data_IF_472911796500
#
_entry.id   IF_472911796500
#
_cell.length_a   1.000
_cell.length_b   1.000
_cell.length_c   1.000
_cell.angle_alpha   90.00
_cell.angle_beta   90.00
_cell.angle_gamma   90.00
#
_symmetry.space_group_name_H-M   'P 1'
#
loop_
_entity.id
_entity.type
_entity.pdbx_description
1 polymer ?
#
# COMPACT_ATOMS: atom_id res chain seq x y z
N UNK A 1 -20.18 -21.58 12.56
CA UNK A 1 -19.49 -21.72 13.06
C UNK A 1 -17.96 -20.99 12.19
N UNK A 2 -17.74 -20.04 12.36
CA UNK A 2 -16.47 -19.24 11.83
C UNK A 2 -15.60 -19.47 12.67
N UNK A 3 -14.77 -21.05 12.48
CA UNK A 3 -13.60 -21.48 14.07
C UNK A 3 -12.13 -21.21 13.42
N UNK A 4 -12.11 -20.64 12.65
CA UNK A 4 -10.08 -20.34 11.82
C UNK A 4 -9.83 -18.59 12.54
N UNK A 5 -10.82 -17.99 12.71
CA UNK A 5 -10.47 -16.72 13.04
C UNK A 5 -8.80 -16.81 14.25
N UNK A 6 -7.84 -16.16 13.70
CA UNK A 6 -7.03 -15.96 14.55
C UNK A 6 -7.26 -15.08 15.82
N UNK A 7 -8.07 -15.49 16.63
CA UNK A 7 -8.26 -14.46 18.14
C UNK A 7 -7.37 -14.70 19.36
N UNK A 8 -6.25 -15.43 19.12
CA UNK A 8 -5.50 -15.48 20.18
C UNK A 8 -4.04 -15.13 19.63
N UNK A 9 -2.96 -14.01 19.86
CA UNK A 9 -1.91 -13.71 19.63
C UNK A 9 -0.36 -14.64 20.80
N UNK A 10 0.41 -14.64 19.79
CA UNK A 10 1.89 -14.84 20.83
C UNK A 10 2.39 -13.85 20.78
N UNK A 11 3.41 -13.99 22.05
CA UNK A 11 4.20 -12.59 22.33
C UNK A 11 4.87 -12.09 21.25
N UNK A 12 5.03 -13.00 20.20
CA UNK A 12 6.09 -12.93 18.68
C UNK A 12 5.34 -11.99 17.68
N UNK A 13 3.54 -12.30 17.93
CA UNK A 13 3.18 -11.90 16.63
C UNK A 13 2.39 -10.28 17.42
N UNK A 14 2.92 -9.68 18.95
CA UNK A 14 2.55 -8.59 19.42
C UNK A 14 3.71 -7.90 18.83
N UNK A 15 5.20 -8.22 19.05
CA UNK A 15 6.14 -7.86 18.34
C UNK A 15 5.95 -7.67 16.86
N UNK A 16 5.82 -8.22 16.21
CA UNK A 16 5.62 -8.31 14.69
C UNK A 16 4.92 -6.66 14.43
N UNK A 17 3.58 -7.01 15.16
CA UNK A 17 1.95 -6.05 14.94
C UNK A 17 2.54 -4.61 15.96
N UNK A 18 3.56 -4.45 16.79
CA UNK A 18 3.53 -3.43 17.29
C UNK A 18 4.70 -2.82 16.81
N UNK A 19 6.13 -3.34 16.72
CA UNK A 19 7.10 -3.10 16.55
C UNK A 19 8.17 -2.82 18.33
N UNK A 20 7.16 -3.22 19.38
CA UNK A 20 7.89 -3.54 20.70
C UNK A 20 8.60 -4.98 20.89
N UNK A 21 9.94 -4.89 21.27
CA UNK A 21 10.87 -6.13 21.72
C UNK A 21 10.02 -7.01 22.73
N UNK A 22 9.99 -8.14 22.34
CA UNK A 22 9.47 -9.42 23.48
C UNK A 22 10.11 -8.66 25.15
N UNK A 23 11.36 -8.54 25.43
CA UNK A 23 11.70 -7.87 26.42
C UNK A 23 11.15 -7.25 27.19
N UNK A 24 10.35 -6.11 26.33
CA UNK A 24 9.91 -4.61 26.60
C UNK A 24 8.42 -4.91 26.76
N UNK A 25 8.20 -5.94 26.43
CA UNK A 25 6.52 -6.01 26.07
C UNK A 25 5.90 -6.96 27.48
N UNK A 26 7.29 -7.90 28.07
CA UNK A 26 7.05 -9.03 29.11
C UNK A 26 7.45 -7.54 30.53
N UNK A 27 8.34 -6.61 30.35
CA UNK A 27 8.66 -5.57 31.10
C UNK A 27 7.64 -4.65 31.39
N UNK A 28 6.61 -4.39 30.33
CA UNK A 28 5.24 -3.58 30.78
C UNK A 28 4.68 -4.35 31.19
N UNK A 29 4.48 -5.50 31.19
CA UNK A 29 3.41 -6.87 31.78
C UNK A 29 3.67 -6.73 33.18
N UNK A 30 5.08 -6.96 33.41
CA UNK A 30 5.07 -7.20 35.17
C UNK A 30 5.01 -5.71 35.15
N UNK A 31 5.64 -4.67 35.12
CA UNK A 31 5.59 -3.32 36.10
C UNK A 31 4.24 -2.38 35.96
N UNK A 32 3.37 -3.12 34.92
CA UNK A 32 2.45 -1.79 34.67
C UNK A 32 1.06 -2.55 34.73
N UNK A 33 1.01 -4.07 34.65
CA UNK A 33 0.32 -4.60 34.41
C UNK A 33 -0.28 -4.75 33.30
N UNK A 34 0.11 -4.23 32.11
CA UNK A 34 -0.66 -3.70 31.19
C UNK A 34 -1.26 -4.18 30.27
N UNK A 35 -0.96 -5.69 29.74
CA UNK A 35 -1.79 -7.19 28.81
C UNK A 35 -1.93 -8.19 30.11
N UNK A 36 -2.74 -8.92 29.95
CA UNK A 36 -3.18 -10.30 30.61
C UNK A 36 -3.61 -11.50 29.73
N UNK A 37 -2.14 -11.66 29.71
CA UNK A 37 -2.50 -13.19 28.48
C UNK A 37 -3.09 -13.95 29.47
N UNK A 38 -3.90 -15.02 28.86
CA UNK A 38 -4.34 -16.50 29.16
C UNK A 38 -2.92 -17.07 28.56
N UNK A 39 -2.34 -18.48 29.46
CA UNK A 39 -1.64 -19.01 29.65
C UNK A 39 -2.72 -20.83 29.36
N UNK A 40 -1.82 -21.03 28.31
CA UNK A 40 -2.45 -22.48 27.69
C UNK A 40 -1.50 -23.60 29.08
N UNK A 41 -1.56 -24.85 28.22
CA UNK A 41 -2.15 -26.21 29.35
C UNK A 41 0.13 -25.85 29.61
N UNK A 42 0.58 -25.72 28.68
CA UNK A 42 2.16 -25.63 28.35
C UNK A 42 2.41 -24.45 28.81
N UNK A 43 2.13 -23.58 29.37
CA UNK A 43 2.74 -22.16 29.81
C UNK A 43 2.73 -21.24 28.79
N UNK A 44 2.59 -21.41 28.09
CA UNK A 44 2.60 -20.18 26.51
C UNK A 44 1.73 -19.09 27.10
N UNK A 45 1.69 -17.85 26.70
CA UNK A 45 1.20 -16.24 26.66
C UNK A 45 -0.14 -16.29 25.66
N UNK A 46 -1.04 -16.17 25.97
CA UNK A 46 -1.98 -16.00 25.00
C UNK A 46 -2.39 -14.78 25.10
N UNK A 47 -2.53 -13.85 23.75
CA UNK A 47 -3.31 -12.38 23.99
C UNK A 47 -4.70 -12.22 23.19
N UNK A 48 -5.50 -11.42 23.66
CA UNK A 48 -6.58 -11.52 22.63
C UNK A 48 -6.58 -9.83 21.97
N UNK A 49 -7.44 -9.74 21.77
CA UNK A 49 -7.45 -8.60 20.04
C UNK A 49 -7.54 -7.79 21.23
N UNK A 50 -8.15 -7.24 22.13
CA UNK A 50 -7.97 -6.07 23.03
C UNK A 50 -6.71 -6.12 23.88
N UNK A 51 -6.26 -6.83 24.15
CA UNK A 51 -4.78 -6.99 24.52
C UNK A 51 -3.99 -6.29 23.47
N UNK A 52 -4.24 -6.57 22.19
CA UNK A 52 -3.60 -6.20 20.59
C UNK A 52 -3.73 -4.71 20.77
N UNK A 53 -5.20 -4.53 20.55
CA UNK A 53 -5.41 -3.04 20.60
C UNK A 53 -5.22 -1.70 21.43
N UNK A 54 -4.66 -2.56 22.86
CA UNK A 54 -4.41 -1.55 23.88
C UNK A 54 -2.87 -1.19 23.58
N UNK A 55 -1.99 -2.14 23.19
CA UNK A 55 -0.47 -2.52 23.00
C UNK A 55 -0.51 -1.23 21.94
N UNK A 56 -1.04 -1.48 20.40
CA UNK A 56 -1.07 -0.55 19.59
C UNK A 56 -1.53 0.91 19.92
N UNK A 57 -2.27 0.99 20.68
CA UNK A 57 -2.59 2.60 21.10
C UNK A 57 -1.64 3.15 22.60
N UNK A 58 -1.14 2.08 23.05
CA UNK A 58 0.43 2.60 24.14
C UNK A 58 1.44 2.80 23.85
N UNK A 59 1.42 2.21 21.92
CA UNK A 59 3.01 2.67 21.56
C UNK A 59 2.62 3.66 20.91
N UNK A 60 1.56 4.49 20.17
CA UNK A 60 1.58 5.00 19.45
C UNK A 60 1.56 5.98 20.39
N UNK A 61 0.60 6.06 22.00
CA UNK A 61 0.45 7.53 22.48
C UNK A 61 2.32 7.71 23.17
N UNK A 62 3.05 6.44 22.98
CA UNK A 62 4.68 6.71 23.90
C UNK A 62 5.16 7.34 22.51
N UNK A 63 5.52 6.70 21.14
CA UNK A 63 6.02 7.54 20.11
C UNK A 63 5.57 8.75 19.44
N UNK A 64 4.44 9.40 20.49
CA UNK A 64 4.07 10.34 20.61
C UNK A 64 4.20 11.29 21.46
N UNK A 65 5.36 10.98 22.56
CA UNK A 65 6.06 11.48 23.76
C UNK A 65 5.39 11.14 24.85
N UNK A 66 4.16 10.52 25.50
CA UNK A 66 3.77 10.30 26.41
C UNK A 66 4.61 9.16 27.33
N UNK A 67 4.60 9.41 28.22
CA UNK A 67 5.44 8.51 29.25
C UNK A 67 4.36 7.18 29.57
N UNK A 68 5.17 6.32 29.73
CA UNK A 68 3.95 4.90 29.71
C UNK A 68 3.61 4.55 30.93
N UNK A 69 4.40 4.69 31.95
CA UNK A 69 3.84 5.13 33.48
C UNK A 69 2.44 6.09 33.56
N UNK A 70 2.19 6.88 32.57
CA UNK A 70 1.08 7.74 32.83
C UNK A 70 0.02 7.31 31.66
N UNK A 71 0.06 6.14 30.55
CA UNK A 71 -0.95 5.72 29.68
C UNK A 71 -1.29 4.54 29.89
N UNK A 72 -0.42 3.59 30.67
CA UNK A 72 -0.32 2.46 31.10
C UNK A 72 -1.75 2.06 32.15
N UNK A 73 -2.10 2.65 32.99
CA UNK A 73 -2.98 2.80 33.91
C UNK A 73 -4.70 3.38 33.54
N UNK A 74 -4.65 3.71 32.24
CA UNK A 74 -5.75 4.23 31.53
C UNK A 74 -6.79 3.68 31.10
N UNK A 75 -8.05 3.64 31.52
CA UNK A 75 -9.11 2.92 31.00
C UNK A 75 -8.97 2.77 29.47
N UNK A 76 -9.65 1.97 28.41
CA UNK A 76 -10.02 1.68 27.56
C UNK A 76 -10.47 2.75 26.51
N UNK A 77 -11.76 2.97 27.36
CA UNK A 77 -12.22 4.37 26.93
C UNK A 77 -11.41 5.91 27.44
N UNK A 78 -10.47 6.00 28.40
CA UNK A 78 -9.87 7.20 28.14
C UNK A 78 -8.57 6.82 27.55
N UNK A 79 -7.88 6.02 26.88
CA UNK A 79 -6.66 5.88 26.02
C UNK A 79 -7.15 5.55 24.91
N UNK A 80 -8.41 5.55 24.47
CA UNK A 80 -8.93 5.67 23.30
C UNK A 80 -9.63 7.29 22.86
N UNK A 81 -9.87 8.05 23.89
CA UNK A 81 -9.99 9.45 23.53
C UNK A 81 -8.66 9.84 24.02
N UNK A 82 -7.57 9.82 24.21
CA UNK A 82 -6.46 10.12 24.61
C UNK A 82 -5.56 9.98 22.87
N UNK A 83 -5.60 9.03 22.57
CA UNK A 83 -5.61 8.37 20.83
C UNK A 83 -5.98 9.64 19.90
N UNK A 84 -7.46 10.23 20.31
CA UNK A 84 -7.95 10.47 19.39
C UNK A 84 -7.59 11.77 19.45
N UNK A 85 -7.38 12.51 20.75
CA UNK A 85 -6.93 14.09 20.77
C UNK A 85 -5.38 14.18 20.08
N UNK A 86 -4.56 12.92 20.58
CA UNK A 86 -3.27 12.72 20.44
C UNK A 86 -3.34 13.18 18.12
N UNK A 87 -3.65 12.13 17.83
CA UNK A 87 -4.14 12.10 16.45
C UNK A 87 -4.45 13.40 15.92
N UNK A 88 -5.56 14.01 16.40
CA UNK A 88 -6.15 15.63 16.10
C UNK A 88 -5.09 16.51 15.80
N UNK A 89 -3.78 16.50 17.11
CA UNK A 89 -2.95 17.22 16.99
C UNK A 89 -1.70 17.09 16.10
N UNK A 90 -1.27 15.76 15.32
CA UNK A 90 0.21 15.17 15.24
C UNK A 90 0.12 14.81 13.86
N UNK A 91 -1.58 14.62 13.38
CA UNK A 91 -1.88 13.46 11.94
C UNK A 91 -0.89 12.76 11.68
N UNK A 92 -0.62 11.46 12.90
CA UNK A 92 -0.35 10.93 12.45
C UNK A 92 -0.49 9.55 11.66
N UNK A 93 0.03 9.30 10.63
CA UNK A 93 -0.43 8.24 10.03
C UNK A 93 -0.01 6.83 10.10
N UNK A 94 0.61 6.60 11.54
CA UNK A 94 0.82 5.47 12.01
C UNK A 94 -0.42 4.94 12.51
N UNK A 95 -1.30 5.64 13.41
CA UNK A 95 -3.16 5.05 13.22
C UNK A 95 -3.85 4.65 12.53
N UNK A 96 -3.62 5.59 11.33
CA UNK A 96 -4.82 5.06 10.36
C UNK A 96 -4.67 3.52 9.50
N UNK A 97 -3.07 3.08 10.35
CA UNK A 97 -3.07 1.65 9.44
C UNK A 97 -3.48 0.87 10.05
N UNK A 98 -3.95 1.04 11.68
CA UNK A 98 -3.44 -0.31 12.53
C UNK A 98 -5.23 -0.28 12.94
N UNK A 99 -6.15 0.48 12.63
CA UNK A 99 -7.57 -0.35 12.61
C UNK A 99 -7.80 -1.14 11.28
N UNK A 100 -7.56 -0.67 10.21
CA UNK A 100 -6.96 -1.65 9.11
C UNK A 100 -6.59 -2.50 9.13
N UNK A 101 -5.57 -2.79 9.88
CA UNK A 101 -4.65 -4.27 10.20
C UNK A 101 -5.66 -5.11 11.57
N UNK A 102 -6.34 -4.45 11.85
CA UNK A 102 -7.26 -5.04 13.43
C UNK A 102 -8.07 -5.94 12.49
N UNK A 103 -8.85 -4.76 11.50
CA UNK A 103 -10.04 -5.62 10.58
C UNK A 103 -9.65 -6.61 9.50
N UNK A 104 -8.55 -6.60 9.21
CA UNK A 104 -7.78 -7.61 8.60
C UNK A 104 -7.56 -9.08 9.60
N UNK A 105 -7.27 -8.76 10.54
CA UNK A 105 -6.79 -10.22 11.50
C UNK A 105 -8.17 -10.85 11.93
N UNK A 106 -9.49 -10.02 11.85
CA UNK A 106 -10.33 -10.19 12.66
C UNK A 106 -11.27 -10.98 11.41
N UNK A 107 -11.37 -9.98 10.49
CA UNK A 107 -12.02 -10.16 9.29
C UNK A 107 -13.08 -9.18 9.09
N UNK A 108 -13.17 -8.06 10.13
CA UNK A 108 -13.93 -7.00 10.37
C UNK A 108 -14.44 -6.30 9.42
N UNK A 109 -15.49 -6.55 8.28
CA UNK A 109 -16.14 -5.71 7.61
C UNK A 109 -16.64 -4.53 7.97
N UNK A 110 -17.09 -4.55 8.73
CA UNK A 110 -18.01 -2.83 9.62
C UNK A 110 -17.04 -1.89 9.88
N UNK A 111 -15.91 -2.96 10.78
CA UNK A 111 -14.59 -1.76 11.00
C UNK A 111 -13.90 -1.56 9.99
N UNK A 112 -13.76 -2.08 9.05
CA UNK A 112 -12.96 -1.42 8.10
C UNK A 112 -13.49 -0.24 7.39
N UNK A 113 -15.12 -0.57 7.13
CA UNK A 113 -15.80 0.68 6.24
C UNK A 113 -15.97 1.71 7.50
N UNK A 114 -15.72 1.47 8.54
CA UNK A 114 -16.03 2.71 9.37
C UNK A 114 -14.68 3.68 9.44
N UNK A 115 -13.64 2.94 9.57
CA UNK A 115 -12.43 3.39 9.21
C UNK A 115 -12.16 4.27 7.94
N UNK A 116 -12.84 3.50 7.44
CA UNK A 116 -12.53 3.94 5.87
C UNK A 116 -13.29 5.26 5.71
N UNK A 117 -14.65 5.34 5.92
CA UNK A 117 -15.70 6.23 6.24
C UNK A 117 -14.93 7.66 7.19
N UNK A 118 -14.53 7.44 8.09
CA UNK A 118 -13.73 8.45 8.79
C UNK A 118 -12.98 8.72 8.18
N UNK A 119 -11.98 8.59 7.96
CA UNK A 119 -10.86 9.04 7.01
C UNK A 119 -11.35 9.95 5.70
N UNK A 120 -12.42 9.37 5.01
CA UNK A 120 -12.37 10.08 3.71
C UNK A 120 -13.09 11.78 4.00
N UNK A 121 -13.89 11.45 5.08
CA UNK A 121 -14.42 12.99 5.75
C UNK A 121 -13.27 14.18 5.68
N UNK A 122 -11.90 13.75 5.59
CA UNK A 122 -10.78 14.43 6.17
C UNK A 122 -9.71 14.68 4.92
N UNK A 123 -9.42 13.56 3.92
CA UNK A 123 -8.41 13.21 2.88
C UNK A 123 -9.45 13.06 1.54
N UNK A 124 -8.85 13.84 0.70
CA UNK A 124 -9.42 13.11 -1.05
C UNK A 124 -8.89 11.54 -0.89
N UNK A 125 -9.31 10.97 -1.69
CA UNK A 125 -8.26 9.44 -2.08
C UNK A 125 -7.52 9.42 -2.77
N UNK A 126 -7.13 10.08 -2.99
CA UNK A 126 -5.61 10.37 -3.46
C UNK A 126 -4.84 10.10 -2.07
N UNK A 127 -4.93 10.98 -1.34
CA UNK A 127 -3.99 11.56 0.10
C UNK A 127 -4.38 10.45 0.92
N UNK A 128 -5.65 9.85 1.14
CA UNK A 128 -5.40 8.56 2.01
C UNK A 128 -5.14 7.28 1.05
N UNK A 129 -4.94 7.42 -0.35
CA UNK A 129 -4.17 6.47 -0.87
C UNK A 129 -2.83 6.25 -0.41
N UNK A 130 -1.91 6.89 -0.52
CA UNK A 130 -0.56 7.31 -0.21
C UNK A 130 -0.39 7.55 1.08
N UNK A 131 -1.23 7.81 2.21
CA UNK A 131 -1.15 7.95 3.85
C UNK A 131 -1.68 6.79 4.30
N UNK A 132 -2.64 6.25 4.07
CA UNK A 132 -2.78 4.73 4.82
C UNK A 132 -2.89 3.47 3.80
N UNK A 133 -3.38 3.24 2.68
CA UNK A 133 -2.88 2.16 1.66
C UNK A 133 -2.02 1.62 1.64
N UNK A 134 -0.95 2.57 1.43
CA UNK A 134 0.31 2.26 0.97
C UNK A 134 1.50 1.70 1.99
N UNK A 135 1.23 2.08 3.26
CA UNK A 135 1.86 1.92 4.01
C UNK A 135 0.76 0.98 4.96
N UNK A 136 -0.21 0.68 4.78
CA UNK A 136 -1.03 -0.55 4.94
C UNK A 136 -0.53 -1.82 3.84
N UNK A 137 -0.24 -1.81 2.94
CA UNK A 137 -0.13 -2.59 2.37
C UNK A 137 1.73 -3.11 2.40
N UNK A 138 2.22 -2.70 2.49
CA UNK A 138 3.57 -2.62 2.77
C UNK A 138 3.92 -3.21 4.19
N UNK A 139 3.18 -3.02 5.33
CA UNK A 139 3.10 -3.23 6.55
C UNK A 139 2.25 -4.47 6.61
N UNK A 140 1.63 -5.20 5.74
CA UNK A 140 0.90 -6.72 5.29
C UNK A 140 1.94 -7.49 4.79
N UNK A 141 2.72 -6.92 4.11
CA UNK A 141 4.03 -7.54 3.38
C UNK A 141 4.86 -8.05 4.30
N UNK A 142 5.42 -7.53 5.03
CA UNK A 142 5.88 -7.57 6.18
C UNK A 142 5.82 -8.79 7.28
N UNK A 143 4.06 -8.55 7.42
CA UNK A 143 3.98 -9.01 8.72
C UNK A 143 3.06 -10.45 7.83
N UNK A 144 2.85 -10.81 6.50
CA UNK A 144 3.11 -11.84 5.63
C UNK A 144 4.15 -12.51 5.98
N UNK A 145 5.69 -12.06 5.31
CA UNK A 145 6.76 -12.75 5.59
C UNK A 145 7.19 -13.30 7.05
N UNK A 146 6.72 -12.43 7.84
CA UNK A 146 7.12 -12.83 9.44
C UNK A 146 6.37 -14.18 10.11
N UNK A 147 4.64 -14.58 8.81
CA UNK A 147 3.91 -15.41 9.32
C UNK A 147 2.78 -15.11 10.51
N UNK A 148 2.67 -13.90 10.71
CA UNK A 148 1.87 -12.98 11.75
C UNK A 148 0.20 -13.20 11.21
N UNK A 149 0.73 -12.94 9.74
CA UNK A 149 -0.69 -12.77 8.54
C UNK A 149 -1.01 -13.91 8.21
N UNK A 150 -1.86 -14.23 7.88
CA UNK A 150 -2.47 -15.66 7.00
C UNK A 150 -2.85 -15.19 5.29
N UNK A 151 -2.56 -15.62 3.99
CA UNK A 151 -2.86 -15.08 2.86
C UNK A 151 -4.29 -14.97 2.92
N UNK A 152 -5.33 -15.47 3.64
CA UNK A 152 -6.51 -14.82 3.53
C UNK A 152 -6.95 -13.39 4.30
N UNK A 153 -6.01 -13.25 5.56
CA UNK A 153 -5.86 -11.72 5.48
C UNK A 153 -5.78 -10.61 4.66
N UNK A 154 -4.27 -10.98 3.85
CA UNK A 154 -4.13 -10.17 3.03
C UNK A 154 -5.51 -10.02 2.12
N UNK A 155 -5.85 -10.94 1.63
CA UNK A 155 -6.64 -10.61 0.19
C UNK A 155 -8.28 -10.61 1.09
N UNK A 156 -8.64 -10.01 2.04
CA UNK A 156 -9.25 -9.36 3.06
C UNK A 156 -9.32 -7.84 2.50
N UNK A 157 -8.29 -7.87 2.93
CA UNK A 157 -7.94 -6.45 2.89
C UNK A 157 -7.52 -5.62 1.55
N UNK A 158 -6.91 -6.50 1.02
CA UNK A 158 -6.81 -6.30 -0.61
C UNK A 158 -8.28 -6.02 -1.59
N UNK A 159 -8.99 -6.80 -1.27
CA UNK A 159 -10.49 -7.18 -1.79
C UNK A 159 -11.23 -5.48 -1.01
N UNK A 160 -11.27 -5.41 -0.33
CA UNK A 160 -11.67 -4.11 -0.01
C UNK A 160 -11.38 -3.02 -0.27
N UNK A 161 -9.75 -3.18 -0.42
CA UNK A 161 -8.52 -1.56 -1.28
C UNK A 161 -9.20 -1.51 -2.30
N UNK A 162 -9.66 -2.63 -2.93
CA UNK A 162 -9.71 -2.88 -4.49
C UNK A 162 -11.03 -2.16 -4.91
N UNK A 163 -11.85 -2.91 -4.24
CA UNK A 163 -13.28 -2.33 -4.37
C UNK A 163 -13.81 -0.53 -4.24
N UNK A 164 -12.76 0.01 -3.11
CA UNK A 164 -12.60 1.77 -3.18
C UNK A 164 -12.15 2.27 -4.51
N UNK A 165 -11.02 1.58 -4.77
CA UNK A 165 -10.22 1.93 -5.99
C UNK A 165 -11.56 1.49 -7.16
N UNK A 166 -11.61 0.68 -7.89
CA UNK A 166 -12.79 0.63 -9.17
C UNK A 166 -13.69 1.62 -8.60
N UNK A 167 -14.52 2.04 -7.35
CA UNK A 167 -15.85 2.89 -6.99
C UNK A 167 -14.90 4.08 -7.35
N UNK A 168 -13.51 4.80 -7.34
CA UNK A 168 -13.05 5.89 -7.52
C UNK A 168 -13.36 6.04 -8.72
N UNK A 169 -12.39 5.14 -9.43
CA UNK A 169 -12.29 5.03 -10.81
C UNK A 169 -13.14 5.25 -12.34
N UNK A 170 -14.59 4.54 -11.12
CA UNK A 170 -15.78 4.88 -12.30
C UNK A 170 -16.50 6.16 -11.62
N UNK A 171 -16.30 7.18 -11.10
CA UNK A 171 -16.30 8.64 -10.88
C UNK A 171 -15.59 9.26 -11.70
N UNK A 172 -14.12 9.07 -11.43
CA UNK A 172 -13.17 9.66 -12.49
C UNK A 172 -13.17 9.62 -13.80
N UNK A 173 -13.72 8.42 -14.48
CA UNK A 173 -14.32 8.21 -15.77
C UNK A 173 -15.01 9.61 -16.26
N UNK A 174 -15.80 9.14 -15.18
CA UNK A 174 -17.33 10.16 -15.92
C UNK A 174 -17.25 11.20 -15.71
N UNK A 175 -16.01 11.65 -15.17
CA UNK A 175 -15.83 13.21 -14.76
C UNK A 175 -14.85 13.45 -15.73
N UNK A 176 -13.85 12.42 -16.34
CA UNK A 176 -12.94 13.35 -16.99
C UNK A 176 -13.29 13.50 -18.53
N UNK A 177 -13.55 14.89 -19.12
CA UNK A 177 -13.57 14.99 -20.31
C UNK A 177 -12.47 13.80 -21.30
N UNK A 178 -13.39 13.55 -22.50
CA UNK A 178 -11.72 13.03 -23.24
C UNK A 178 -11.35 14.39 -24.25
N UNK A 179 -10.08 14.70 -23.71
CA UNK A 179 -9.03 15.85 -24.64
C UNK A 179 -8.51 14.58 -25.26
N UNK A 180 -8.43 15.32 -26.73
CA UNK A 180 -7.20 14.99 -27.67
C UNK A 180 -5.36 15.02 -27.46
N UNK A 181 -5.01 14.46 -26.17
CA UNK A 181 -4.17 14.75 -25.93
C UNK A 181 -3.36 13.58 -26.79
N UNK A 182 -2.05 14.88 -27.21
CA UNK A 182 -1.01 13.94 -28.57
C UNK A 182 -0.06 12.57 -27.60
N UNK A 183 -0.04 11.99 -26.74
CA UNK A 183 0.33 11.23 -25.85
C UNK A 183 -0.94 10.07 -25.55
N UNK A 184 -0.31 8.81 -25.49
CA UNK A 184 -1.34 7.79 -25.03
C UNK A 184 -0.53 6.86 -23.71
N UNK A 185 -1.15 7.01 -22.81
CA UNK A 185 -0.44 6.33 -21.43
C UNK A 185 -1.22 4.99 -21.11
N UNK A 186 -0.23 3.87 -21.37
CA UNK A 186 -0.52 2.02 -22.09
C UNK A 186 0.05 1.21 -19.89
N UNK A 187 -0.85 1.21 -19.64
CA UNK A 187 -0.65 1.09 -18.18
C UNK A 187 -0.80 -0.94 -18.36
N UNK A 188 0.23 -1.32 -17.76
CA UNK A 188 0.15 -2.58 -17.55
C UNK A 188 1.04 -3.53 -16.83
N UNK A 189 0.58 -4.99 -16.16
CA UNK A 189 1.54 -5.78 -15.49
C UNK A 189 2.85 -6.54 -16.50
N UNK A 190 3.91 -7.43 -16.26
CA UNK A 190 4.48 -8.21 -17.55
C UNK A 190 3.69 -9.34 -16.92
N UNK A 191 4.04 -10.37 -17.56
CA UNK A 191 3.41 -11.78 -17.48
C UNK A 191 3.67 -12.70 -16.13
N UNK A 192 2.58 -12.79 -15.33
CA UNK A 192 2.40 -13.38 -14.25
C UNK A 192 2.76 -12.95 -13.25
N UNK A 193 2.59 -11.42 -13.34
CA UNK A 193 2.32 -10.30 -12.09
C UNK A 193 1.18 -9.87 -11.82
N UNK A 194 0.72 -10.01 -11.01
CA UNK A 194 -0.93 -9.93 -10.34
C UNK A 194 -0.89 -8.82 -9.62
N UNK A 195 -0.38 -8.05 -8.79
CA UNK A 195 -0.62 -7.23 -7.71
C UNK A 195 -1.00 -5.64 -8.36
N UNK A 196 -1.66 -5.80 -8.90
CA UNK A 196 -2.22 -4.68 -9.71
C UNK A 196 -2.91 -3.26 -8.84
N UNK A 197 -2.82 -2.95 -7.33
CA UNK A 197 -3.63 -1.94 -6.97
C UNK A 197 -2.98 -0.87 -7.12
N UNK A 198 -1.28 -0.92 -6.83
CA UNK A 198 -0.85 0.03 -7.55
C UNK A 198 -0.79 0.77 -8.74
N UNK A 199 -1.05 -0.64 -9.69
CA UNK A 199 -0.76 0.10 -11.35
C UNK A 199 -2.83 -0.04 -11.48
N UNK A 200 -3.56 -0.08 -10.73
CA UNK A 200 -4.81 0.78 -10.42
C UNK A 200 -4.79 1.96 -10.02
N UNK A 201 -4.11 2.65 -8.87
CA UNK A 201 -3.91 3.63 -8.25
C UNK A 201 -3.26 4.53 -9.13
N UNK A 202 -2.28 4.01 -10.21
CA UNK A 202 -1.76 5.26 -11.19
C UNK A 202 -2.59 5.37 -12.20
N UNK A 203 -3.51 4.71 -12.65
CA UNK A 203 -4.90 4.32 -13.88
C UNK A 203 -5.65 6.16 -12.92
N UNK A 204 -5.90 5.74 -11.53
CA UNK A 204 -7.23 6.80 -10.67
C UNK A 204 -6.18 8.00 -11.05
N UNK A 205 -4.91 8.37 -10.84
CA UNK A 205 -4.30 9.28 -10.62
C UNK A 205 -4.22 10.09 -12.09
N UNK A 206 -4.14 8.87 -13.20
CA UNK A 206 -3.80 9.63 -14.56
C UNK A 206 -5.38 10.27 -14.91
N UNK A 207 -6.41 9.61 -14.82
CA UNK A 207 -7.47 10.19 -15.14
C UNK A 207 -8.03 11.31 -14.19
N UNK A 208 -8.00 11.71 -13.45
CA UNK A 208 -7.90 13.01 -12.34
C UNK A 208 -7.11 14.07 -13.26
N UNK A 209 -5.62 13.40 -13.68
CA UNK A 209 -5.34 14.38 -14.49
C UNK A 209 -5.38 14.50 -16.26
N UNK A 210 -6.64 14.00 -16.45
CA UNK A 210 -7.65 14.22 -17.47
C UNK A 210 -6.31 13.22 -19.02
N UNK A 211 -5.35 12.70 -18.21
CA UNK A 211 -5.13 11.85 -19.36
C UNK A 211 -5.20 11.01 -20.24
N UNK A 212 -5.28 10.88 -21.62
CA UNK A 212 -5.66 9.73 -22.21
C UNK A 212 -4.81 8.29 -22.13
N UNK A 213 -5.65 7.60 -21.56
CA UNK A 213 -5.06 6.45 -20.45
C UNK A 213 -5.53 5.24 -21.14
N UNK A 214 -4.80 3.89 -21.52
CA UNK A 214 -5.01 2.61 -21.35
C UNK A 214 -5.19 1.83 -20.72
N UNK A 215 -5.56 1.24 -19.46
CA UNK A 215 -5.58 0.22 -18.57
C UNK A 215 -5.36 -1.19 -19.58
N UNK A 216 -4.35 -2.28 -19.46
CA UNK A 216 -4.37 -3.37 -20.13
C UNK A 216 -4.24 -4.18 -18.79
N UNK A 217 -4.38 -3.89 -17.50
CA UNK A 217 -4.12 -4.81 -16.49
C UNK A 217 -3.43 -5.48 -16.29
N UNK A 218 -3.32 -7.08 -15.67
CA UNK A 218 -2.58 -8.22 -15.35
C UNK A 218 -1.76 -8.61 -16.36
N UNK A 219 -1.31 -9.39 -16.20
CA UNK A 219 -0.67 -10.86 -17.10
C UNK A 219 -0.43 -10.12 -18.38
N UNK A 220 0.48 -8.89 -18.78
CA UNK A 220 0.47 -9.03 -20.33
C UNK A 220 2.00 -9.17 -20.98
N UNK A 221 1.72 -9.50 -22.32
CA UNK A 221 3.03 -10.28 -23.09
C UNK A 221 3.43 -9.04 -23.74
N UNK A 222 4.76 -8.52 -23.59
CA UNK A 222 5.17 -7.20 -24.57
C UNK A 222 4.99 -7.36 -26.08
N UNK A 223 5.03 -8.63 -26.46
CA UNK A 223 4.58 -9.33 -27.97
C UNK A 223 3.07 -8.27 -27.95
N UNK A 224 2.41 -7.99 -27.37
CA UNK A 224 0.73 -8.20 -27.65
C UNK A 224 0.49 -6.38 -27.61
N UNK A 225 1.43 -5.64 -27.17
CA UNK A 225 1.90 -4.21 -26.73
C UNK A 225 2.32 -3.65 -27.92
N UNK A 226 2.96 -4.22 -29.36
CA UNK A 226 3.54 -3.67 -30.15
C UNK A 226 2.27 -2.93 -31.37
N UNK A 227 1.23 -2.91 -30.99
CA UNK A 227 -0.01 -2.18 -31.80
C UNK A 227 0.53 -0.53 -30.77
N UNK A 228 1.08 -0.53 -30.07
CA UNK A 228 1.27 0.98 -29.29
C UNK A 228 2.52 0.77 -29.45
N UNK A 229 3.32 0.40 -30.33
CA UNK A 229 5.12 0.92 -30.68
C UNK A 229 5.02 1.40 -32.59
N UNK A 230 4.51 2.27 -32.77
CA UNK A 230 4.69 2.56 -34.03
C UNK A 230 6.00 4.09 -33.74
N UNK A 231 6.65 4.36 -34.92
CA UNK A 231 7.64 4.69 -35.35
C UNK A 231 7.66 6.50 -34.50
N UNK A 232 6.57 6.72 -35.27
CA UNK A 232 5.58 8.09 -34.85
C UNK A 232 5.15 8.16 -33.76
N UNK A 233 4.88 7.16 -32.82
CA UNK A 233 4.45 7.02 -31.40
C UNK A 233 5.15 8.06 -30.32
N UNK A 234 4.62 8.57 -29.66
CA UNK A 234 5.16 8.57 -28.17
C UNK A 234 4.47 8.62 -27.26
N UNK A 235 4.19 7.48 -27.28
CA UNK A 235 3.14 6.61 -25.93
C UNK A 235 4.34 6.53 -25.09
N UNK A 236 3.36 6.29 -23.78
CA UNK A 236 4.13 6.34 -22.04
C UNK A 236 3.36 5.25 -21.59
N UNK A 237 4.49 4.00 -21.28
CA UNK A 237 4.26 2.85 -20.67
C UNK A 237 4.67 2.84 -19.58
N UNK A 238 3.66 1.98 -18.71
CA UNK A 238 3.73 2.25 -17.13
C UNK A 238 3.56 1.36 -16.79
N UNK A 239 4.76 0.92 -15.96
CA UNK A 239 4.14 -0.48 -15.22
C UNK A 239 4.88 -0.55 -13.63
N UNK A 240 4.38 -1.35 -12.45
CA UNK A 240 4.80 -1.28 -11.20
C UNK A 240 5.29 -3.15 -10.95
N UNK A 241 6.24 -3.27 -10.55
CA UNK A 241 6.35 -4.33 -10.46
C UNK A 241 6.96 -4.70 -8.75
N UNK A 242 6.04 -5.66 -8.11
CA UNK A 242 6.06 -6.21 -6.83
C UNK A 242 6.54 -7.16 -6.96
N UNK A 243 5.88 -8.15 -7.50
CA UNK A 243 7.15 -9.47 -7.27
C UNK A 243 7.81 -9.32 -9.20
N UNK A 244 9.47 -9.29 -8.57
CA UNK A 244 9.86 -9.32 -10.28
C UNK A 244 9.09 -10.50 -11.01
N UNK A 245 9.41 -10.14 -12.81
CA UNK A 245 9.01 -11.50 -13.71
C UNK A 245 9.49 -12.53 -12.58
N UNK A 246 8.60 -13.63 -13.10
CA UNK A 246 8.93 -14.52 -12.28
C UNK A 246 10.40 -15.78 -13.17
N UNK A 247 11.13 -15.89 -13.24
CA UNK A 247 12.41 -16.83 -13.73
C UNK A 247 12.75 -15.90 -14.69
N UNK A 248 13.03 -14.42 -14.72
CA UNK A 248 13.85 -13.29 -15.11
C UNK A 248 14.61 -13.14 -14.37
N UNK A 249 15.90 -12.34 -14.81
CA UNK A 249 16.04 -10.63 -14.05
C UNK A 249 15.35 -9.53 -14.68
N UNK A 250 15.17 -8.69 -13.97
CA UNK A 250 14.23 -7.34 -14.37
C UNK A 250 14.72 -6.75 -15.52
N UNK A 251 15.99 -6.74 -15.49
CA UNK A 251 17.17 -6.18 -16.00
C UNK A 251 16.14 -6.95 -18.24
N UNK A 252 16.59 -8.27 -17.80
CA UNK A 252 16.43 -8.90 -18.90
C UNK A 252 14.97 -8.79 -19.51
N UNK A 253 13.73 -8.17 -18.69
CA UNK A 253 12.48 -7.86 -19.15
C UNK A 253 12.56 -6.93 -19.72
N UNK A 254 13.89 -5.73 -19.10
CA UNK A 254 13.62 -4.08 -19.66
C UNK A 254 14.42 -4.15 -20.71
N UNK A 255 15.10 -5.03 -20.98
CA UNK A 255 15.81 -5.13 -22.11
C UNK A 255 14.71 -5.75 -23.01
N UNK A 256 14.51 -6.60 -22.69
CA UNK A 256 12.99 -7.09 -24.08
C UNK A 256 12.20 -6.10 -24.39
N UNK A 257 11.89 -5.30 -23.39
CA UNK A 257 10.66 -4.17 -23.63
C UNK A 257 11.64 -2.84 -24.10
N UNK A 258 12.41 -2.80 -24.38
CA UNK A 258 13.33 -1.50 -24.90
C UNK A 258 13.55 -2.36 -26.50
N UNK A 259 13.83 -3.58 -26.59
CA UNK A 259 14.26 -3.97 -27.86
C UNK A 259 12.18 -3.55 -28.73
N UNK A 260 11.37 -4.42 -28.14
CA UNK A 260 10.38 -4.52 -28.51
C UNK A 260 9.14 -2.63 -28.54
N UNK A 261 9.24 -2.64 -28.20
CA UNK A 261 8.30 -0.91 -27.71
C UNK A 261 9.15 0.35 -27.66
N UNK A 262 10.59 0.60 -27.67
CA UNK A 262 10.65 2.01 -27.16
C UNK A 262 12.16 1.83 -28.32
N UNK A 263 12.86 0.92 -28.77
CA UNK A 263 13.97 1.25 -29.64
C UNK A 263 13.44 1.65 -31.17
N UNK A 264 14.07 2.96 -31.84
CA UNK A 264 12.95 3.38 -32.97
C UNK A 264 12.29 4.05 -32.48
N UNK A 265 11.51 4.60 -31.53
CA UNK A 265 10.17 4.93 -31.52
C UNK A 265 10.68 6.31 -30.57
N UNK A 266 9.87 7.23 -30.27
CA UNK A 266 9.67 8.21 -29.03
C UNK A 266 8.91 7.87 -28.28
N UNK A 267 8.66 6.70 -27.78
CA UNK A 267 7.73 5.60 -26.70
C UNK A 267 9.32 6.05 -25.75
N UNK A 268 8.24 6.14 -24.16
CA UNK A 268 9.19 5.75 -22.99
C UNK A 268 8.47 4.90 -21.69
N UNK A 269 9.09 4.22 -20.89
CA UNK A 269 8.81 3.28 -20.07
C UNK A 269 9.09 4.31 -18.79
N UNK A 270 7.90 4.19 -18.40
CA UNK A 270 7.93 4.36 -16.88
C UNK A 270 7.91 3.19 -15.55
N UNK A 271 8.62 2.68 -15.04
CA UNK A 271 8.64 1.64 -14.08
C UNK A 271 8.76 2.26 -12.58
N UNK A 272 7.81 1.67 -11.78
CA UNK A 272 7.82 1.69 -10.22
C UNK A 272 8.29 0.48 -9.72
N UNK A 273 9.66 0.60 -8.95
CA UNK A 273 10.37 -1.22 -8.85
C UNK A 273 11.54 -0.46 -7.87
N UNK A 274 11.63 -1.23 -6.63
CA UNK A 274 12.68 -1.04 -5.81
C UNK A 274 13.57 -2.06 -5.85
N UNK A 275 13.68 -2.82 -7.06
CA UNK A 275 14.94 -4.21 -7.18
C UNK A 275 15.71 -3.69 -8.40
N UNK A 276 15.50 -2.59 -9.00
CA UNK A 276 16.41 -2.28 -10.26
C UNK A 276 16.56 -0.74 -9.90
N UNK A 277 17.89 -0.21 -10.06
CA UNK A 277 18.33 1.07 -9.70
C UNK A 277 18.78 1.72 -10.50
N UNK A 278 18.06 3.64 -10.58
CA UNK A 278 18.07 4.35 -11.53
C UNK A 278 19.59 4.64 -12.23
N UNK A 279 19.19 4.44 -14.00
CA UNK A 279 20.88 4.43 -14.31
C UNK A 279 20.94 5.30 -15.36
N UNK A 280 22.19 5.95 -15.69
CA UNK A 280 21.97 7.05 -17.24
C UNK A 280 21.85 6.05 -18.25
N UNK A 281 21.99 5.05 -18.51
CA UNK A 281 21.96 4.21 -19.48
C UNK A 281 20.34 3.51 -19.26
N UNK A 282 19.71 3.81 -18.73
CA UNK A 282 18.30 3.48 -18.22
C UNK A 282 17.67 4.66 -19.23
N UNK A 283 17.93 6.47 -18.39
CA UNK A 283 17.47 7.62 -19.13
C UNK A 283 18.00 7.65 -20.66
N UNK A 284 18.86 7.48 -21.32
CA UNK A 284 19.47 7.64 -22.76
C UNK A 284 18.64 6.53 -23.57
N UNK A 285 17.89 5.39 -22.56
CA UNK A 285 17.20 4.52 -23.79
C UNK A 285 15.64 5.12 -23.14
N UNK A 286 15.46 6.10 -22.44
CA UNK A 286 14.16 7.08 -22.55
C UNK A 286 13.03 5.77 -21.29
N UNK A 287 13.93 5.08 -20.63
CA UNK A 287 13.34 4.25 -19.49
C UNK A 287 13.72 5.45 -18.07
N UNK A 288 13.01 5.38 -17.18
CA UNK A 288 12.57 6.33 -15.95
C UNK A 288 12.21 5.26 -14.94
N UNK A 289 13.58 4.63 -14.05
CA UNK A 289 12.86 4.04 -12.41
C UNK A 289 12.52 4.46 -11.18
N UNK A 290 11.53 4.66 -10.45
CA UNK A 290 10.75 4.69 -9.41
C UNK A 290 10.75 4.05 -8.31
N UNK A 291 11.34 4.56 -7.19
CA UNK A 291 11.48 3.62 -5.95
C UNK A 291 9.70 3.70 -5.40
N UNK A 292 8.93 4.50 -6.00
CA UNK A 292 7.52 4.41 -5.16
C UNK A 292 6.50 5.08 -6.33
N UNK A 293 5.69 4.57 -6.38
CA UNK A 293 3.90 5.01 -7.49
C UNK A 293 4.21 6.32 -7.57
N UNK A 294 4.13 6.95 -5.91
CA UNK A 294 3.89 8.49 -5.61
C UNK A 294 5.05 9.47 -6.93
N UNK A 295 5.95 9.15 -6.49
CA UNK A 295 7.25 9.70 -7.31
C UNK A 295 7.49 9.33 -8.96
N UNK A 296 6.53 8.43 -8.97
CA UNK A 296 6.33 8.14 -10.39
C UNK A 296 4.94 9.31 -11.23
N UNK A 297 4.27 9.48 -10.44
CA UNK A 297 2.97 10.19 -10.73
C UNK A 297 3.23 11.49 -10.80
N UNK A 298 4.37 11.98 -9.92
CA UNK A 298 4.88 13.26 -9.90
C UNK A 298 5.51 13.63 -11.16
N UNK A 299 6.47 12.60 -11.89
CA UNK A 299 7.09 12.94 -12.69
C UNK A 299 6.42 12.76 -14.36
N UNK A 300 4.99 12.36 -14.03
CA UNK A 300 3.97 12.50 -15.33
C UNK A 300 3.38 14.14 -14.86
N UNK A 301 3.39 14.48 -13.83
CA UNK A 301 3.36 15.73 -13.37
C UNK A 301 4.55 16.64 -14.07
N UNK A 302 5.50 16.60 -13.88
CA UNK A 302 6.58 17.80 -14.42
C UNK A 302 6.84 17.77 -15.92
N UNK A 303 6.43 16.69 -16.39
CA UNK A 303 6.52 16.57 -17.81
C UNK A 303 5.15 17.05 -18.79
N UNK A 304 4.24 17.46 -18.08
CA UNK A 304 3.10 18.02 -18.65
C UNK A 304 3.70 19.50 -18.38
N UNK A 305 4.31 20.19 -17.54
CA UNK A 305 4.81 21.70 -17.61
C UNK A 305 5.37 22.21 -18.44
N UNK A 306 6.73 20.90 -19.10
CA UNK A 306 7.30 21.34 -20.20
C UNK A 306 7.32 21.15 -21.80
N UNK A 307 5.84 20.51 -21.37
CA UNK A 307 5.22 20.59 -23.11
C UNK A 307 3.92 21.96 -22.94
N UNK A 308 3.94 22.68 -21.72
CA UNK A 308 3.15 24.18 -21.92
C UNK A 308 3.61 25.03 -22.55
N UNK A 309 5.33 25.08 -22.25
CA UNK A 309 5.93 26.42 -22.60
C UNK A 309 6.63 26.50 -23.94
#
# INVERSE_FOLDING_TARGET
MINNIKFNFTIADLENLSGVKIPTIRMWEKRYTLLSPKRTETNIRLYDINDLRKLLNIVYLTNSGYKISKVSGLSASELNNKVKDSYQKKNSEALLVNDFIISSLTFDNELFHKTYNTLIEKYSFSELFVKAFIPLLERIGILWQTSTLTPANEHFISYHILRKLYSNIDVAEKLTRKTKKDRLYVLFLPHNEIHELGLLYTYYELLLREMNVVYLGQSVEINEMKCFANPDSRNVFISNFTVAPANRKTEEYIESLHESLLKNTNNQFLLSCNKVQPSKEYDERAIHLFSRIPDLIENVDSTLVEEKL
#
